data_IF_419779044100
#
_entry.id   IF_419779044100
#
_cell.length_a   1.000
_cell.length_b   1.000
_cell.length_c   1.000
_cell.angle_alpha   90.00
_cell.angle_beta   90.00
_cell.angle_gamma   90.00
#
_symmetry.space_group_name_H-M   'P 1'
#
loop_
_entity.id
_entity.type
_entity.pdbx_description
1 polymer ?
#
# COMPACT_ATOMS: atom_id res chain seq x y z
N UNK A 1 -14.76 3.08 -1.55
CA UNK A 1 -15.65 2.23 -1.68
C UNK A 1 -15.36 0.69 -0.91
N UNK A 2 -15.98 0.49 0.07
CA UNK A 2 -15.57 -0.27 0.80
C UNK A 2 -16.28 -2.07 0.22
N UNK A 3 -15.04 -2.97 -0.46
CA UNK A 3 -14.84 -4.31 -0.73
C UNK A 3 -14.17 -4.96 -0.23
N UNK A 4 -14.00 -6.33 -0.41
CA UNK A 4 -13.29 -6.70 0.22
C UNK A 4 -11.86 -6.98 -0.88
N UNK A 5 -10.53 -7.04 -0.41
CA UNK A 5 -9.27 -7.69 -1.22
C UNK A 5 -9.59 -8.19 -2.20
N UNK A 6 -9.39 -8.00 -3.50
CA UNK A 6 -9.83 -8.96 -4.64
C UNK A 6 -8.44 -9.66 -4.97
N UNK A 7 -7.07 -9.63 -4.72
CA UNK A 7 -5.60 -10.14 -4.92
C UNK A 7 -5.50 -10.99 -3.78
N UNK A 8 -5.32 -10.73 -2.67
CA UNK A 8 -4.66 -10.69 -1.22
C UNK A 8 -5.26 -10.00 -0.16
N UNK A 9 -5.46 -11.41 0.92
CA UNK A 9 -5.52 -10.23 2.38
C UNK A 9 -4.73 -10.42 3.09
N UNK A 10 -3.23 -10.74 2.58
CA UNK A 10 -2.00 -10.51 3.53
C UNK A 10 -1.34 -9.98 3.00
N UNK A 11 0.15 -9.64 3.22
CA UNK A 11 1.26 -9.60 2.71
C UNK A 11 2.19 -9.93 3.72
N UNK A 12 2.80 -11.25 3.48
CA UNK A 12 3.69 -11.83 5.03
C UNK A 12 5.35 -11.72 3.50
N UNK A 13 6.18 -11.19 4.38
CA UNK A 13 7.62 -12.06 4.02
C UNK A 13 8.75 -11.37 5.12
N UNK A 14 9.72 -12.13 5.07
CA UNK A 14 10.60 -12.29 6.36
C UNK A 14 12.35 -12.45 6.06
N UNK A 15 12.71 -11.23 6.37
CA UNK A 15 13.87 -10.57 6.58
C UNK A 15 14.80 -11.35 7.66
N UNK A 16 16.36 -10.70 7.18
CA UNK A 16 17.06 -11.07 8.56
C UNK A 16 16.57 -10.19 9.87
N UNK A 17 16.43 -8.93 9.83
CA UNK A 17 16.25 -8.41 10.62
C UNK A 17 14.85 -7.84 11.11
N UNK A 18 13.92 -7.94 10.07
CA UNK A 18 12.41 -7.61 9.92
C UNK A 18 11.40 -8.66 9.61
N UNK A 19 10.32 -8.90 9.82
CA UNK A 19 9.14 -9.14 9.50
C UNK A 19 7.93 -8.49 9.26
N UNK A 20 7.69 -8.90 7.98
CA UNK A 20 6.55 -7.78 7.77
C UNK A 20 5.11 -8.41 7.34
N UNK A 21 3.81 -8.15 8.29
CA UNK A 21 2.77 -8.74 8.03
C UNK A 21 1.56 -8.48 8.20
N UNK A 22 1.09 -7.63 7.13
CA UNK A 22 -0.12 -6.86 6.84
C UNK A 22 -0.77 -7.80 6.64
N UNK A 23 -2.27 -7.37 7.41
CA UNK A 23 -3.63 -8.13 6.78
C UNK A 23 -4.50 -7.01 6.27
N UNK A 24 -5.07 -7.75 5.47
CA UNK A 24 -5.71 -5.96 4.44
C UNK A 24 -7.32 -6.57 4.57
N UNK A 25 -7.96 -5.80 5.07
CA UNK A 25 -9.71 -6.42 5.39
C UNK A 25 -10.26 -5.78 3.78
N UNK A 26 -9.97 -4.84 3.25
CA UNK A 26 -10.51 -4.17 1.91
C UNK A 26 -9.84 -4.14 0.98
N UNK A 27 -10.40 -3.78 0.10
CA UNK A 27 -9.72 -3.59 -1.58
C UNK A 27 -8.89 -1.85 -1.51
N UNK A 28 -9.20 -1.09 -1.08
CA UNK A 28 -7.96 0.12 -1.04
C UNK A 28 -7.70 0.33 1.19
N UNK A 29 -6.95 -0.15 0.98
CA UNK A 29 -5.83 0.12 2.26
C UNK A 29 -4.92 1.69 2.36
N UNK A 30 -4.78 2.51 2.93
CA UNK A 30 -4.52 3.45 3.17
C UNK A 30 -3.50 3.62 4.69
N UNK A 31 -2.23 3.81 4.31
CA UNK A 31 -1.29 3.33 5.44
C UNK A 31 -0.82 4.96 5.83
N UNK A 32 -0.65 5.75 6.93
CA UNK A 32 -0.17 6.79 7.29
C UNK A 32 0.65 6.72 8.78
N UNK A 33 1.28 7.88 8.94
CA UNK A 33 1.97 8.16 9.83
C UNK A 33 3.76 9.13 9.55
N UNK A 34 3.89 9.03 10.83
CA UNK A 34 5.16 9.84 10.62
C UNK A 34 6.09 9.50 10.21
N UNK A 35 7.18 9.88 9.61
CA UNK A 35 8.35 9.70 9.31
C UNK A 35 9.13 8.83 10.45
N UNK A 36 9.92 7.99 9.33
CA UNK A 36 10.65 7.21 10.89
C UNK A 36 9.94 5.76 11.48
N UNK A 37 8.79 5.51 11.15
CA UNK A 37 7.90 4.54 11.66
C UNK A 37 7.83 2.89 11.11
N UNK A 38 9.10 3.32 9.75
CA UNK A 38 9.46 2.14 8.87
C UNK A 38 8.43 2.27 7.62
N UNK A 39 8.04 3.14 7.16
CA UNK A 39 7.45 3.14 5.82
C UNK A 39 8.46 2.91 4.85
N UNK A 40 9.55 3.62 4.73
CA UNK A 40 10.29 3.64 3.57
C UNK A 40 10.99 1.79 3.82
N UNK A 41 10.75 1.54 5.01
CA UNK A 41 11.51 -0.13 4.69
C UNK A 41 10.43 -0.90 4.40
N UNK A 42 8.90 -0.65 4.52
CA UNK A 42 8.21 -1.25 3.99
C UNK A 42 7.95 -1.28 2.76
N UNK A 43 8.44 0.19 1.91
CA UNK A 43 8.23 0.02 0.80
C UNK A 43 9.35 -1.00 -0.19
N UNK A 44 10.43 -1.10 0.69
CA UNK A 44 11.49 -1.43 -0.10
C UNK A 44 11.64 -3.34 0.00
N UNK A 45 10.89 -3.48 1.51
CA UNK A 45 10.23 -4.44 1.23
C UNK A 45 9.32 -5.57 0.64
N UNK A 46 8.40 -4.82 0.32
CA UNK A 46 7.28 -5.22 -0.59
C UNK A 46 7.59 -4.89 -2.01
N UNK A 47 8.62 -3.87 -2.32
CA UNK A 47 9.39 -3.83 -3.59
C UNK A 47 10.25 -5.27 -3.95
N UNK A 48 10.88 -5.52 -2.56
CA UNK A 48 11.65 -7.01 -3.23
C UNK A 48 10.75 -8.24 -3.50
N UNK A 49 9.81 -8.56 -2.75
CA UNK A 49 8.41 -9.56 -2.79
C UNK A 49 8.54 -8.99 -4.46
N UNK A 50 7.60 -8.01 -4.76
CA UNK A 50 7.71 -8.16 -6.15
C UNK A 50 8.15 -8.68 -7.22
N UNK A 51 9.42 -8.59 -6.97
CA UNK A 51 10.49 -9.27 -8.01
C UNK A 51 10.33 -10.95 -7.93
N UNK A 52 9.20 -11.12 -7.13
CA UNK A 52 8.95 -12.88 -7.39
C UNK A 52 7.51 -12.89 -7.19
N UNK A 53 6.67 -12.05 -7.14
CA UNK A 53 5.30 -12.16 -7.51
C UNK A 53 4.55 -11.22 -8.37
N UNK A 54 4.14 -12.06 -9.41
CA UNK A 54 3.89 -10.78 -10.62
C UNK A 54 2.96 -9.82 -10.32
N UNK A 55 1.72 -10.30 -9.57
CA UNK A 55 1.02 -9.85 -8.88
C UNK A 55 0.70 -8.15 -8.15
N UNK A 56 1.76 -8.20 -7.44
CA UNK A 56 2.07 -7.20 -6.78
C UNK A 56 3.14 -5.97 -7.92
N UNK A 57 2.77 -4.71 -7.94
CA UNK A 57 3.38 -3.76 -8.64
C UNK A 57 3.43 -2.32 -7.77
N UNK A 58 4.72 -1.97 -7.67
CA UNK A 58 5.42 -0.99 -6.59
C UNK A 58 4.91 0.27 -8.14
N UNK A 59 4.91 1.62 -6.97
CA UNK A 59 5.22 2.43 -7.83
C UNK A 59 5.21 3.93 -6.36
N UNK A 60 6.26 4.52 -7.04
CA UNK A 60 6.15 5.97 -5.98
C UNK A 60 6.46 7.33 -6.70
N UNK A 61 7.35 8.37 -6.03
CA UNK A 61 7.00 9.84 -6.68
C UNK A 61 7.86 9.60 -7.90
N UNK A 62 9.25 8.38 -7.84
CA UNK A 62 9.82 8.76 -9.58
C UNK A 62 9.19 8.59 -10.60
N UNK A 63 7.81 7.90 -9.86
CA UNK A 63 7.39 7.02 -11.93
C UNK A 63 5.93 8.44 -12.52
N UNK A 64 6.49 9.85 -11.35
CA UNK A 64 5.58 10.65 -11.77
C UNK A 64 5.54 11.04 -13.97
N UNK A 65 6.64 10.32 -14.23
CA UNK A 65 6.95 10.73 -15.36
C UNK A 65 6.68 10.37 -16.64
N UNK A 66 6.61 8.52 -15.31
CA UNK A 66 6.14 7.48 -16.29
C UNK A 66 4.60 7.36 -16.92
N UNK A 67 4.43 6.26 -17.61
CA UNK A 67 2.89 5.46 -17.86
C UNK A 67 2.03 5.21 -16.60
N UNK A 68 2.43 5.20 -15.40
CA UNK A 68 2.02 4.94 -14.84
C UNK A 68 0.43 4.34 -14.33
N UNK A 69 -0.56 5.70 -14.89
CA UNK A 69 -1.38 5.84 -15.03
C UNK A 69 -2.30 4.89 -15.72
N UNK A 70 -1.40 4.91 -17.27
CA UNK A 70 -1.88 3.98 -18.06
C UNK A 70 -1.86 2.45 -17.92
N UNK A 71 -0.40 2.19 -17.13
CA UNK A 71 -0.14 0.57 -16.28
C UNK A 71 -1.49 0.83 -15.40
N UNK A 72 -1.71 1.62 -14.29
CA UNK A 72 -2.66 0.97 -13.72
C UNK A 72 -4.34 1.03 -14.07
N UNK A 73 -4.68 1.60 -15.20
CA UNK A 73 -5.57 1.76 -16.19
C UNK A 73 -6.23 0.22 -17.08
N UNK A 74 -4.66 0.18 -17.75
CA UNK A 74 -4.76 -0.89 -18.48
C UNK A 74 -4.65 -2.61 -17.84
N UNK A 75 -4.75 -2.99 -16.06
CA UNK A 75 -4.03 -3.86 -15.45
C UNK A 75 -5.49 -4.18 -14.78
N UNK A 76 -5.38 -5.43 -14.68
CA UNK A 76 -6.80 -6.29 -13.85
C UNK A 76 -5.90 -7.35 -13.07
N UNK A 77 -6.15 -7.66 -11.91
CA UNK A 77 -6.44 -8.42 -10.98
C UNK A 77 -4.82 -8.09 -10.00
N UNK A 78 -4.33 -6.63 -9.74
CA UNK A 78 -2.85 -6.71 -9.70
C UNK A 78 -3.12 -5.76 -8.19
N UNK A 79 -2.36 -6.25 -7.28
CA UNK A 79 -1.97 -5.27 -5.91
C UNK A 79 -1.12 -4.03 -6.28
N UNK A 80 -1.32 -2.93 -6.16
CA UNK A 80 -0.47 -1.86 -6.38
C UNK A 80 -0.21 -1.30 -5.18
N UNK A 81 0.98 -0.92 -4.91
CA UNK A 81 1.52 -0.57 -3.62
C UNK A 81 2.11 0.88 -4.23
N UNK A 82 1.30 1.93 -3.51
CA UNK A 82 1.72 3.83 -4.17
C UNK A 82 2.51 4.05 -3.21
N UNK A 83 3.59 4.35 -2.75
CA UNK A 83 4.56 5.07 -1.98
C UNK A 83 4.80 6.35 -2.28
N UNK A 84 4.41 7.29 -1.31
CA UNK A 84 4.94 9.04 -1.60
C UNK A 84 3.66 9.12 -2.15
N UNK A 85 2.14 8.55 -2.00
CA UNK A 85 1.06 8.89 -2.91
C UNK A 85 0.66 10.60 -2.54
N UNK A 86 1.14 11.36 -1.60
CA UNK A 86 1.07 12.68 -1.58
C UNK A 86 1.28 13.04 -2.80
N UNK A 87 2.62 12.85 -3.57
CA UNK A 87 3.11 13.64 -4.95
C UNK A 87 3.01 12.54 -6.09
N UNK A 88 2.94 11.49 -5.81
CA UNK A 88 2.14 10.91 -7.04
C UNK A 88 1.06 10.80 -7.85
N UNK A 89 0.04 11.07 -6.48
CA UNK A 89 -1.48 10.64 -7.42
C UNK A 89 -2.10 12.12 -7.27
N UNK A 90 -2.46 12.27 -8.29
CA UNK A 90 -3.07 13.70 -8.72
C UNK A 90 -5.01 12.95 -8.03
N UNK A 91 -6.18 14.11 -8.35
CA UNK A 91 -7.66 14.10 -8.39
C UNK A 91 -7.71 12.77 -9.15
N UNK A 92 -7.53 12.99 -10.12
CA UNK A 92 -8.28 12.32 -11.00
C UNK A 92 -7.56 10.52 -10.67
N UNK A 93 -6.31 10.68 -10.36
CA UNK A 93 -6.27 9.30 -9.88
C UNK A 93 -6.91 8.67 -8.43
N UNK A 94 -6.53 9.41 -7.87
CA UNK A 94 -7.55 9.32 -6.60
C UNK A 94 -9.07 8.89 -6.81
N UNK A 95 -9.92 9.22 -7.44
CA UNK A 95 -11.35 9.49 -8.08
C UNK A 95 -10.99 7.81 -8.45
N UNK A 96 -10.32 7.51 -9.66
CA UNK A 96 -10.14 6.21 -10.30
C UNK A 96 -10.13 5.48 -9.32
N UNK A 97 -9.01 5.24 -8.53
CA UNK A 97 -8.52 4.43 -7.14
C UNK A 97 -9.86 4.15 -6.74
N UNK A 98 -10.72 4.77 -6.10
CA UNK A 98 -11.58 4.91 -5.40
C UNK A 98 -12.54 4.10 -5.76
N UNK A 99 -12.83 3.90 -7.17
CA UNK A 99 -14.04 3.64 -7.77
C UNK A 99 -13.57 1.82 -8.47
N UNK A 100 -11.87 1.87 -8.63
CA UNK A 100 -11.19 0.67 -9.10
C UNK A 100 -11.88 -0.94 -8.38
N UNK A 101 -12.43 -1.69 -9.27
CA UNK A 101 -12.57 -3.05 -8.45
C UNK A 101 -11.81 -4.04 -9.44
N UNK A 102 -11.07 -3.80 -10.15
CA UNK A 102 -10.31 -4.96 -11.06
C UNK A 102 -8.81 -5.26 -10.23
N UNK A 103 -8.91 -4.25 -9.70
CA UNK A 103 -7.23 -4.30 -8.90
C UNK A 103 -7.48 -3.92 -7.20
N UNK A 104 -6.30 -3.81 -6.81
CA UNK A 104 -6.31 -3.99 -5.37
C UNK A 104 -5.30 -3.03 -4.84
N UNK A 105 -5.15 -2.17 -3.53
CA UNK A 105 -4.57 -1.25 -3.53
C UNK A 105 -4.07 -0.69 -2.00
N UNK A 106 -2.50 -0.83 -2.02
CA UNK A 106 -2.09 -0.42 -0.22
C UNK A 106 -1.56 1.01 -1.19
N UNK A 107 -1.88 2.02 -0.12
CA UNK A 107 -1.44 3.44 -0.39
C UNK A 107 -0.54 4.17 0.79
N UNK A 108 0.23 4.35 0.31
CA UNK A 108 1.26 5.04 1.78
C UNK A 108 1.41 6.49 1.38
N UNK A 109 1.19 7.40 2.21
CA UNK A 109 1.18 8.86 2.05
C UNK A 109 0.47 9.51 3.83
N UNK A 110 0.39 10.85 3.36
CA UNK A 110 -0.60 11.56 4.15
C UNK A 110 -1.85 12.14 4.53
N UNK A 111 -1.95 12.01 3.59
CA UNK A 111 -3.32 12.69 2.94
C UNK A 111 -3.96 12.16 2.27
N UNK A 112 -5.77 11.28 2.39
CA UNK A 112 -5.81 10.06 2.21
C UNK A 112 -6.95 10.85 1.50
N UNK A 113 -7.47 12.32 1.24
CA UNK A 113 -8.01 13.39 0.35
C UNK A 113 -8.86 12.57 -1.06
N UNK A 114 -9.92 12.61 -1.31
CA UNK A 114 -10.25 12.15 -2.93
C UNK A 114 -10.08 10.68 -2.64
N UNK A 115 -9.87 9.32 -1.90
CA UNK A 115 -10.30 8.50 -1.95
C UNK A 115 -11.11 7.59 -1.34
N UNK A 116 -12.20 8.20 -1.00
CA UNK A 116 -13.59 8.26 -0.46
C UNK A 116 -13.14 7.29 0.53
N UNK A 117 -12.38 7.24 1.47
CA UNK A 117 -12.45 6.15 2.58
C UNK A 117 -13.08 6.34 3.81
N UNK A 118 -13.26 5.03 4.80
CA UNK A 118 -13.96 5.22 6.20
C UNK A 118 -12.87 5.31 7.15
N UNK A 119 -13.02 5.83 8.21
CA UNK A 119 -12.08 5.86 9.05
C UNK A 119 -11.45 4.50 9.16
N UNK A 120 -12.08 3.30 9.31
CA UNK A 120 -11.58 2.19 9.77
C UNK A 120 -10.88 1.55 8.12
N UNK A 121 -10.49 2.29 7.14
CA UNK A 121 -9.73 1.92 5.96
C UNK A 121 -8.35 2.60 6.24
N UNK A 122 -8.11 3.32 6.79
CA UNK A 122 -7.00 3.95 7.19
C UNK A 122 -6.14 3.51 8.43
N UNK A 123 -4.80 3.20 8.21
CA UNK A 123 -4.07 2.32 9.00
C UNK A 123 -3.07 3.11 9.39
N UNK A 124 -2.29 3.24 10.59
CA UNK A 124 -1.03 3.44 10.73
C UNK A 124 0.03 2.25 10.32
N UNK A 125 1.00 2.50 10.30
CA UNK A 125 2.27 1.00 10.41
C UNK A 125 2.69 1.26 12.19
N UNK A 126 2.54 -0.18 12.93
CA UNK A 126 2.93 -0.48 14.23
C UNK A 126 4.73 -1.54 13.47
N UNK A 127 5.17 -0.74 14.52
CA UNK A 127 6.97 -1.07 14.47
C UNK A 127 6.96 -1.88 15.75
N UNK A 128 7.08 -3.17 16.03
CA UNK A 128 7.79 -4.10 17.45
C UNK A 128 8.79 -4.81 17.09
N UNK A 129 9.24 -4.19 18.23
CA UNK A 129 10.56 -5.65 18.62
C UNK A 129 10.28 -7.30 18.69
N UNK A 130 10.25 -8.17 18.12
CA UNK A 130 10.01 -9.52 18.97
C UNK A 130 11.34 -10.07 18.71
N UNK A 131 12.02 -10.86 19.54
CA UNK A 131 12.83 -12.10 19.62
C UNK A 131 14.11 -11.14 18.68
N UNK A 132 14.11 -9.50 18.53
CA UNK A 132 15.80 -9.36 17.77
C UNK A 132 15.57 -8.93 16.10
N UNK A 133 13.58 -9.06 16.18
CA UNK A 133 13.70 -8.87 15.07
C UNK A 133 12.47 -7.46 15.04
N UNK A 134 12.32 -6.84 13.67
CA UNK A 134 11.12 -5.54 13.85
C UNK A 134 9.82 -6.25 13.14
N UNK A 135 9.32 -5.91 13.75
CA UNK A 135 7.57 -7.00 12.99
C UNK A 135 7.44 -5.47 12.77
N UNK A 136 6.93 -5.39 11.40
CA UNK A 136 6.24 -4.47 10.76
C UNK A 136 4.26 -4.95 10.60
N UNK A 137 3.49 -4.35 10.97
CA UNK A 137 1.98 -4.59 10.87
C UNK A 137 1.67 -3.33 10.74
N UNK A 138 0.33 -3.59 10.43
CA UNK A 138 -0.72 -2.66 10.58
C UNK A 138 -1.67 -2.77 12.00
N UNK A 139 -2.13 -0.93 12.25
CA UNK A 139 -3.04 -1.14 13.17
C UNK A 139 -4.04 0.22 12.87
N UNK A 140 -5.36 0.00 13.37
CA UNK A 140 -6.22 1.31 12.81
C UNK A 140 -5.74 2.43 13.77
N UNK A 141 -6.11 3.25 12.25
CA UNK A 141 -5.57 5.08 13.01
C UNK A 141 -6.54 5.33 13.67
N UNK A 142 -7.70 5.23 13.95
CA UNK A 142 -8.74 5.56 14.64
C UNK A 142 -9.92 4.91 15.27
#
# INVERSE_FOLDING_TARGET
MKIKPIVMQEIHTTHTSFVVDLHLDYNVTFITGDSGVGKSALSSFIEELSANDKRIRCFNYLDQKKNYKTSIKNSKDKLFVIDNADILLDDKMRQYIAFDAQNQYVIIGRNPTGLMLELDEIYELSSENINGRTLLSLKKSF
#
